data_IF_483113424993
#
_entry.id   IF_483113424993
#
_cell.length_a   1.000
_cell.length_b   1.000
_cell.length_c   1.000
_cell.angle_alpha   90.00
_cell.angle_beta   90.00
_cell.angle_gamma   90.00
#
_symmetry.space_group_name_H-M   'P 1'
#
loop_
_entity.id
_entity.type
_entity.pdbx_description
1 polymer ?
#
# COMPACT_ATOMS: atom_id res chain seq x y z
N UNK A 1 -17.86 26.76 13.59
CA UNK A 1 -16.46 27.22 13.53
C UNK A 1 -15.72 26.52 13.01
N UNK A 2 -14.73 27.04 11.61
CA UNK A 2 -13.95 26.26 10.59
C UNK A 2 -12.51 26.23 11.30
N UNK A 3 -12.61 24.92 11.72
CA UNK A 3 -10.70 24.52 12.27
C UNK A 3 -9.77 24.68 10.77
N UNK A 4 -9.10 25.66 10.71
CA UNK A 4 -8.37 25.92 10.19
C UNK A 4 -7.01 24.74 9.73
N UNK A 5 -7.24 24.32 8.70
CA UNK A 5 -6.78 23.13 8.20
C UNK A 5 -5.30 23.03 8.34
N UNK A 6 -4.67 22.36 9.45
CA UNK A 6 -2.82 22.25 9.52
C UNK A 6 -2.28 22.10 8.76
N UNK A 7 -0.97 22.43 8.06
CA UNK A 7 -0.21 22.29 7.08
C UNK A 7 -0.07 20.46 7.02
N UNK A 8 -0.34 20.09 7.54
CA UNK A 8 0.39 18.53 8.20
C UNK A 8 -0.69 17.71 8.26
N UNK A 9 -1.79 18.49 7.34
CA UNK A 9 -2.83 17.34 7.03
C UNK A 9 -3.19 17.14 5.51
N UNK A 10 -2.84 16.16 5.14
CA UNK A 10 -3.20 15.39 3.88
C UNK A 10 -3.79 14.36 3.91
N UNK A 11 -5.11 14.32 3.30
CA UNK A 11 -6.15 13.24 3.56
C UNK A 11 -5.42 11.95 2.49
N UNK A 12 -5.17 12.88 1.07
CA UNK A 12 -4.92 11.21 0.07
C UNK A 12 -3.57 10.85 0.25
N UNK A 13 -2.80 11.75 1.25
CA UNK A 13 -1.58 10.83 1.34
C UNK A 13 -2.38 9.78 2.81
N UNK A 14 -2.62 9.93 3.85
CA UNK A 14 -3.08 9.21 4.95
C UNK A 14 -3.67 8.14 4.59
N UNK A 15 -4.74 8.28 3.10
CA UNK A 15 -5.45 7.60 2.67
C UNK A 15 -4.60 6.22 1.77
N UNK A 16 -3.93 7.11 1.49
CA UNK A 16 -3.01 5.99 0.50
C UNK A 16 -2.43 5.02 0.96
N UNK A 17 -1.34 5.31 2.37
CA UNK A 17 -0.39 4.76 3.39
C UNK A 17 -1.93 3.87 4.01
N UNK A 18 -2.81 3.81 4.59
CA UNK A 18 -3.76 3.07 4.97
C UNK A 18 -4.47 2.17 4.33
N UNK A 19 -4.69 1.87 3.08
CA UNK A 19 -4.79 1.65 1.79
C UNK A 19 -4.03 0.50 1.33
N UNK A 20 -2.84 0.95 1.05
CA UNK A 20 -1.57 0.18 0.80
C UNK A 20 -1.17 -0.54 1.70
N UNK A 21 -1.41 -0.32 3.18
CA UNK A 21 -0.88 -1.49 4.63
C UNK A 21 -1.87 -2.50 4.50
N UNK A 22 -3.70 -2.14 4.42
CA UNK A 22 -4.29 -3.34 4.46
C UNK A 22 -5.10 -3.87 3.29
N UNK A 23 -4.72 -3.39 2.20
CA UNK A 23 -4.76 -4.39 0.63
C UNK A 23 -3.62 -4.63 0.65
N UNK A 24 -2.06 -4.48 0.95
CA UNK A 24 -1.33 -5.13 0.28
C UNK A 24 -0.38 -5.80 1.35
N UNK A 25 -1.04 -5.43 2.66
CA UNK A 25 -0.24 -6.35 3.66
C UNK A 25 1.29 -5.97 4.10
N UNK A 26 2.08 -5.25 3.87
CA UNK A 26 3.08 -4.32 3.65
C UNK A 26 3.72 -3.93 5.27
N UNK A 27 4.56 -4.24 5.72
CA UNK A 27 5.19 -3.74 7.03
C UNK A 27 5.25 -2.57 7.18
N UNK A 28 5.11 -1.81 8.49
CA UNK A 28 5.79 -0.68 8.58
C UNK A 28 6.94 -0.11 7.69
N UNK A 29 8.07 -1.03 8.22
CA UNK A 29 9.32 -0.39 7.85
C UNK A 29 9.51 -0.65 5.91
N UNK A 30 8.49 -2.10 5.10
CA UNK A 30 8.37 -1.84 3.92
C UNK A 30 7.88 -0.42 3.25
N UNK A 31 6.85 -0.14 3.52
CA UNK A 31 5.90 1.13 3.50
C UNK A 31 6.72 2.44 4.00
N UNK A 32 7.69 2.40 4.72
CA UNK A 32 8.88 3.36 4.68
C UNK A 32 9.62 3.65 3.60
N UNK A 33 10.04 2.35 3.19
CA UNK A 33 11.27 2.17 2.43
C UNK A 33 10.74 2.21 0.78
N UNK A 34 9.49 1.66 0.62
CA UNK A 34 8.79 1.76 -0.29
C UNK A 34 9.76 2.62 -1.45
N UNK A 35 9.43 2.48 -2.93
CA UNK A 35 9.50 3.93 -3.87
C UNK A 35 8.31 4.10 -4.56
N UNK A 36 8.72 5.13 -5.54
CA UNK A 36 7.48 4.82 -6.76
C UNK A 36 7.37 3.50 -7.88
N UNK A 37 8.69 3.45 -8.24
CA UNK A 37 9.38 2.28 -9.11
C UNK A 37 9.10 1.09 -8.47
N UNK A 38 8.81 0.77 -7.29
CA UNK A 38 8.26 -0.35 -6.69
C UNK A 38 6.67 -0.52 -7.32
N UNK A 39 6.45 0.41 -7.44
CA UNK A 39 5.01 0.23 -8.00
C UNK A 39 4.76 0.12 -9.90
N UNK A 40 4.18 -1.25 -9.96
CA UNK A 40 4.23 -1.37 -11.40
C UNK A 40 2.64 -1.53 -11.56
N UNK A 41 1.89 -0.76 -12.79
CA UNK A 41 0.01 -0.45 -13.16
C UNK A 41 0.53 -1.70 -14.19
N UNK A 42 -0.72 -2.49 -14.47
CA UNK A 42 -1.41 -3.01 -15.73
C UNK A 42 -2.42 -2.29 -15.88
N UNK A 43 -2.91 -3.30 -16.68
CA UNK A 43 -4.47 -2.41 -17.79
C UNK A 43 -5.58 -3.38 -16.27
N UNK A 44 -5.69 -4.15 -15.67
CA UNK A 44 -5.94 -4.86 -15.18
C UNK A 44 -5.73 -4.51 -13.63
N UNK A 45 -4.85 -3.87 -13.03
CA UNK A 45 -4.59 -3.13 -11.75
C UNK A 45 -2.56 -3.06 -11.55
N UNK A 46 -1.94 -3.81 -11.02
CA UNK A 46 -1.13 -3.47 -10.97
C UNK A 46 0.28 -4.51 -10.10
N UNK A 47 1.57 -4.33 -10.02
CA UNK A 47 1.81 -5.38 -9.14
C UNK A 47 3.08 -4.15 -7.94
N UNK A 48 2.80 -4.80 -6.67
CA UNK A 48 3.99 -3.93 -5.79
C UNK A 48 4.93 -4.81 -5.85
N UNK A 49 6.14 -4.31 -5.74
CA UNK A 49 7.23 -5.13 -5.46
C UNK A 49 7.50 -4.19 -4.21
N UNK A 50 8.15 -5.34 -3.21
CA UNK A 50 8.20 -5.57 -1.67
C UNK A 50 9.71 -6.02 -1.67
N UNK A 51 10.61 -5.42 -1.15
CA UNK A 51 11.78 -5.41 -0.85
C UNK A 51 12.21 -5.80 0.76
N UNK A 52 12.41 -6.94 0.87
CA UNK A 52 12.47 -7.62 1.69
C UNK A 52 13.80 -7.51 2.86
N UNK A 53 13.97 -8.16 3.90
CA UNK A 53 15.69 -8.30 4.75
C UNK A 53 15.89 -9.24 3.88
N UNK A 54 17.26 -9.00 4.03
CA UNK A 54 18.48 -10.44 3.03
C UNK A 54 17.66 -11.12 1.69
N UNK A 55 17.42 -9.84 0.81
CA UNK A 55 17.20 -10.27 -0.48
C UNK A 55 15.55 -10.95 -0.81
N UNK A 56 15.00 -11.20 0.27
CA UNK A 56 13.45 -11.69 0.21
C UNK A 56 12.55 -10.55 -0.44
N UNK A 57 12.87 -10.80 -1.48
CA UNK A 57 11.31 -9.97 -2.68
C UNK A 57 10.47 -10.79 -2.72
N UNK A 58 9.06 -9.90 -3.10
CA UNK A 58 7.88 -10.32 -2.96
C UNK A 58 7.52 -9.53 -4.01
N UNK A 59 6.58 -10.13 -5.11
CA UNK A 59 5.23 -9.15 -5.84
C UNK A 59 3.97 -8.91 -5.42
N UNK A 60 3.33 -8.52 -4.92
CA UNK A 60 2.31 -8.23 -4.10
C UNK A 60 0.79 -7.49 -5.78
N UNK A 61 0.18 -8.29 -6.21
CA UNK A 61 -0.85 -7.97 -7.24
C UNK A 61 -1.76 -7.13 -6.34
N UNK A 62 -2.16 -6.00 -7.35
CA UNK A 62 -2.79 -5.38 -6.42
C UNK A 62 -4.30 -4.60 -7.53
N UNK A 63 -5.50 -4.48 -7.53
CA UNK A 63 -6.85 -3.97 -7.58
C UNK A 63 -6.09 -3.18 -8.54
N UNK A 64 -7.18 -2.15 -9.55
CA UNK A 64 -7.08 -0.91 -10.38
C UNK A 64 -7.67 0.23 -8.90
N UNK A 65 -8.71 0.05 -7.91
CA UNK A 65 -8.66 0.16 -6.80
C UNK A 65 -7.51 1.18 -5.98
N UNK A 66 -6.65 0.39 -5.95
CA UNK A 66 -5.14 0.72 -4.80
C UNK A 66 -4.59 1.66 -6.14
N UNK A 67 -4.34 1.17 -7.25
CA UNK A 67 -3.74 2.07 -8.32
C UNK A 67 -4.73 3.64 -8.34
N UNK A 68 -5.11 3.81 -8.07
CA UNK A 68 -5.84 5.09 -8.46
C UNK A 68 -5.95 5.54 -7.15
N UNK A 69 -5.62 5.30 -6.01
CA UNK A 69 -5.63 6.01 -4.65
C UNK A 69 -4.43 6.58 -4.39
N UNK A 70 -3.21 5.08 -5.04
CA UNK A 70 -1.63 6.18 -5.27
C UNK A 70 -1.56 7.09 -5.90
N UNK A 71 -2.53 6.99 -7.26
CA UNK A 71 -2.08 8.03 -8.34
C UNK A 71 -3.02 9.51 -7.63
N UNK A 72 -4.18 9.52 -7.15
CA UNK A 72 -4.56 10.40 -6.72
C UNK A 72 -3.31 10.94 -5.55
N UNK A 73 -2.78 10.53 -4.93
CA UNK A 73 -2.25 11.09 -3.85
C UNK A 73 -1.14 11.82 -4.65
N UNK A 74 -0.45 10.76 -5.66
CA UNK A 74 0.82 11.57 -6.73
C UNK A 74 0.52 13.00 -7.01
N UNK A 75 -0.65 12.86 -7.85
CA UNK A 75 -1.18 14.11 -8.20
C UNK A 75 -1.01 15.42 -7.06
N UNK A 76 -2.04 14.75 -5.89
CA UNK A 76 -1.60 15.98 -4.52
C UNK A 76 -0.38 16.27 -4.21
N UNK A 77 0.17 15.58 -4.74
CA UNK A 77 2.06 15.53 -4.14
C UNK A 77 2.58 16.34 -4.82
N UNK A 78 2.27 16.01 -6.09
CA UNK A 78 2.85 16.76 -7.60
C UNK A 78 2.12 18.65 -6.99
N UNK A 79 1.44 18.67 -7.05
CA UNK A 79 0.80 20.18 -6.19
C UNK A 79 1.32 20.44 -5.35
N UNK A 80 1.49 20.26 -4.04
CA UNK A 80 2.26 20.37 -3.04
C UNK A 80 3.61 20.51 -3.19
N UNK A 81 4.16 19.89 -3.35
CA UNK A 81 5.96 20.19 -4.27
C UNK A 81 6.19 19.88 -5.46
N UNK A 82 5.83 21.38 -6.28
CA UNK A 82 5.95 21.38 -7.79
C UNK A 82 7.22 20.87 -8.28
N UNK A 83 8.47 21.66 -7.63
CA UNK A 83 9.79 21.43 -7.98
C UNK A 83 10.16 19.87 -7.96
N UNK A 84 9.83 18.99 -7.10
CA UNK A 84 10.02 17.94 -7.00
C UNK A 84 9.57 17.34 -8.08
N UNK A 85 8.69 17.19 -9.13
CA UNK A 85 7.61 15.98 -10.06
C UNK A 85 8.16 17.08 -11.46
N UNK A 86 8.11 16.32 -12.31
CA UNK A 86 7.90 15.99 -13.43
C UNK A 86 6.89 16.00 -14.36
N UNK A 87 6.57 17.90 -14.25
CA UNK A 87 4.73 18.12 -14.89
C UNK A 87 4.72 17.95 -16.27
N UNK A 88 5.63 16.97 -16.92
CA UNK A 88 5.16 16.74 -18.39
C UNK A 88 5.75 15.25 -18.71
N UNK A 89 5.08 14.09 -17.72
CA UNK A 89 5.33 13.22 -17.68
C UNK A 89 4.67 12.14 -18.85
N UNK A 90 4.62 11.08 -19.62
CA UNK A 90 3.96 10.74 -20.64
C UNK A 90 3.24 9.40 -20.00
N UNK A 91 3.46 9.14 -18.77
CA UNK A 91 3.30 8.29 -17.67
C UNK A 91 2.68 8.18 -16.81
N UNK A 92 1.78 9.62 -16.66
CA UNK A 92 0.75 9.36 -15.52
C UNK A 92 1.57 9.63 -14.50
N UNK A 93 0.59 9.92 -13.62
CA UNK A 93 0.99 10.15 -12.32
C UNK A 93 2.65 9.97 -11.30
N UNK A 94 2.43 8.18 -12.06
CA UNK A 94 3.80 7.64 -10.96
C UNK A 94 4.74 7.81 -11.91
N UNK A 95 4.87 8.30 -13.32
CA UNK A 95 6.00 8.82 -14.15
C UNK A 95 6.33 10.14 -13.57
N UNK A 96 5.39 10.97 -13.07
CA UNK A 96 5.96 12.06 -12.90
C UNK A 96 7.08 12.38 -11.96
N UNK A 97 7.60 10.81 -11.51
CA UNK A 97 8.31 11.11 -9.78
C UNK A 97 9.82 10.14 -10.70
N UNK A 98 10.77 10.16 -9.98
CA UNK A 98 11.90 9.49 -10.37
C UNK A 98 11.76 7.84 -9.52
N UNK A 99 12.25 6.98 -10.46
CA UNK A 99 11.96 5.64 -9.72
C UNK A 99 12.11 4.78 -8.37
N UNK A 100 13.43 5.98 -7.81
CA UNK A 100 13.74 5.66 -6.92
C UNK A 100 13.43 6.88 -5.26
N UNK A 101 12.47 7.89 -5.95
CA UNK A 101 11.82 8.57 -5.49
C UNK A 101 11.00 7.79 -4.24
N UNK A 102 11.05 8.78 -2.99
CA UNK A 102 10.20 7.98 -2.06
C UNK A 102 8.67 8.09 -2.11
N UNK A 103 7.87 6.81 -1.93
CA UNK A 103 6.45 6.55 -2.47
C UNK A 103 5.71 7.47 -1.70
N UNK A 104 5.71 6.93 -0.53
CA UNK A 104 5.42 8.07 0.76
C UNK A 104 6.46 9.17 1.42
N UNK A 105 5.81 10.40 1.69
CA UNK A 105 6.46 11.47 2.03
C UNK A 105 5.84 12.50 3.17
N UNK A 106 6.79 12.94 3.92
CA UNK A 106 6.12 13.60 5.04
C UNK A 106 5.69 15.43 4.80
N UNK A 107 5.53 16.07 5.84
CA UNK A 107 4.78 17.21 5.41
C UNK A 107 6.04 18.18 4.54
N UNK A 108 6.88 17.92 4.92
CA UNK A 108 8.60 18.46 4.45
C UNK A 108 8.84 17.88 2.62
N UNK A 109 7.75 16.58 2.79
CA UNK A 109 8.46 16.33 0.98
C UNK A 109 9.39 15.11 1.09
N UNK A 110 9.98 14.82 2.11
CA UNK A 110 11.09 13.63 2.30
C UNK A 110 10.58 12.70 2.86
N UNK A 111 11.20 11.51 2.40
CA UNK A 111 10.46 10.25 2.78
C UNK A 111 10.06 9.75 3.87
N UNK A 112 8.67 9.34 3.99
CA UNK A 112 8.56 9.47 5.51
C UNK A 112 8.86 8.65 6.60
N UNK A 113 9.17 9.14 8.05
CA UNK A 113 9.55 8.80 9.42
C UNK A 113 8.57 7.66 9.61
N UNK A 114 9.52 6.60 10.27
CA UNK A 114 8.64 5.20 11.11
C UNK A 114 7.30 6.18 11.72
N UNK A 115 8.24 7.35 12.58
CA UNK A 115 7.03 7.22 13.27
C UNK A 115 5.51 8.58 12.99
N UNK A 116 6.18 8.70 12.19
CA UNK A 116 5.16 10.06 11.13
C UNK A 116 4.08 9.19 10.61
N UNK A 117 3.91 7.75 9.92
CA UNK A 117 3.78 6.69 9.39
C UNK A 117 2.88 6.28 10.15
N UNK A 118 3.18 5.80 11.70
CA UNK A 118 3.04 5.13 12.77
C UNK A 118 1.49 6.14 13.62
N UNK A 119 1.87 7.49 13.34
CA UNK A 119 0.92 8.65 13.78
C UNK A 119 0.10 8.66 12.83
N UNK A 120 -0.15 8.75 11.73
CA UNK A 120 -0.72 8.73 10.26
C UNK A 120 -2.05 7.73 10.98
N UNK A 121 -1.40 6.26 10.48
CA UNK A 121 -1.95 5.21 10.76
C UNK A 121 -3.59 5.35 12.32
N UNK A 122 -2.76 5.38 13.14
CA UNK A 122 -3.74 5.84 14.33
C UNK A 122 -4.72 7.04 14.20
N UNK A 123 -4.08 7.87 13.88
CA UNK A 123 -4.64 9.16 13.46
C UNK A 123 -6.10 8.71 12.34
N UNK A 124 -6.15 7.83 11.20
CA UNK A 124 -7.09 7.59 10.68
C UNK A 124 -7.57 6.32 11.68
N UNK A 125 -7.18 5.67 12.70
CA UNK A 125 -8.08 4.52 13.31
C UNK A 125 -8.90 5.67 14.38
N UNK A 126 -8.96 6.69 14.97
CA UNK A 126 -9.28 7.91 15.86
C UNK A 126 -10.53 8.17 15.15
N UNK A 127 -9.73 8.66 13.89
CA UNK A 127 -11.18 9.55 12.95
C UNK A 127 -12.33 8.25 12.46
N UNK A 128 -12.01 7.05 12.34
CA UNK A 128 -12.99 5.68 11.85
C UNK A 128 -13.88 5.55 13.89
N UNK A 129 -14.01 6.54 14.71
CA UNK A 129 -13.96 5.84 15.97
C UNK A 129 -13.48 4.58 16.39
N UNK A 130 -12.35 4.26 16.16
CA UNK A 130 -11.74 3.03 16.43
C UNK A 130 -10.61 3.87 17.49
N UNK A 131 -11.34 3.67 18.95
CA UNK A 131 -10.13 3.92 19.65
C UNK A 131 -9.34 2.79 20.44
N UNK A 132 -8.46 2.65 19.54
CA UNK A 132 -7.54 1.64 19.83
C UNK A 132 -6.45 2.12 20.70
N UNK A 133 -6.48 1.85 21.98
CA UNK A 133 -5.86 1.53 23.14
C UNK A 133 -4.15 1.10 22.85
N UNK A 134 -4.22 0.07 21.68
CA UNK A 134 -2.96 -0.40 20.94
C UNK A 134 -1.88 0.70 20.05
N UNK A 135 -0.74 0.80 20.55
CA UNK A 135 0.42 1.23 20.09
C UNK A 135 0.21 0.77 18.20
N UNK A 136 0.48 2.22 17.65
CA UNK A 136 0.52 2.11 16.31
C UNK A 136 1.43 1.07 15.27
N UNK A 137 2.50 0.48 15.89
CA UNK A 137 3.22 -0.68 15.28
C UNK A 137 1.77 -1.68 15.37
N UNK A 138 1.39 -1.88 16.32
CA UNK A 138 0.50 -3.20 16.56
C UNK A 138 -0.92 -3.21 15.53
N UNK A 139 -0.90 -1.79 15.63
CA UNK A 139 -2.27 -1.19 14.19
C UNK A 139 -1.66 -1.45 12.44
N UNK A 140 -0.51 -1.20 12.20
CA UNK A 140 -0.02 -1.83 11.30
C UNK A 140 0.05 -3.33 11.10
N UNK A 141 1.02 -3.98 12.24
CA UNK A 141 0.88 -5.44 12.12
C UNK A 141 -0.85 -6.01 12.28
N UNK A 142 -1.62 -5.44 12.41
CA UNK A 142 -3.03 -6.02 12.72
C UNK A 142 -3.37 -5.86 11.38
N UNK A 143 -3.58 -4.42 10.32
CA UNK A 143 -3.63 -4.40 9.14
C UNK A 143 -3.59 -5.74 8.21
N UNK A 144 -2.03 -6.02 8.72
CA UNK A 144 -1.39 -7.27 8.18
C UNK A 144 -2.31 -8.55 8.62
N UNK A 145 -2.58 -8.56 9.73
CA UNK A 145 -3.26 -9.73 10.00
C UNK A 145 -4.70 -9.42 9.49
N UNK A 146 -5.43 -8.84 8.98
CA UNK A 146 -6.95 -8.47 8.76
C UNK A 146 -6.35 -8.85 6.83
N UNK A 147 -5.55 -8.54 6.41
CA UNK A 147 -5.05 -8.42 4.83
C UNK A 147 -4.77 -10.34 4.74
N UNK A 148 -4.44 -11.00 5.96
CA UNK A 148 -4.20 -12.37 5.71
C UNK A 148 -5.32 -13.40 6.07
N UNK A 149 -6.39 -12.69 7.27
CA UNK A 149 -7.62 -13.47 7.39
C UNK A 149 -8.78 -12.88 6.33
N UNK A 150 -8.77 -11.79 6.19
CA UNK A 150 -9.34 -11.69 4.68
C UNK A 150 -9.33 -12.64 3.35
N UNK A 151 -8.17 -12.88 3.58
CA UNK A 151 -7.47 -14.31 1.77
C UNK A 151 -8.05 -15.39 2.47
N UNK A 152 -7.42 -15.97 3.61
CA UNK A 152 -7.85 -16.89 4.32
C UNK A 152 -9.58 -17.12 4.30
N UNK A 153 -10.30 -16.52 4.50
CA UNK A 153 -11.71 -16.74 4.26
C UNK A 153 -12.31 -17.51 2.92
N UNK A 154 -12.09 -16.33 1.95
CA UNK A 154 -12.05 -16.28 0.75
C UNK A 154 -11.74 -17.97 -0.14
N UNK A 155 -11.09 -18.85 0.74
CA UNK A 155 -10.69 -20.41 0.48
C UNK A 155 -9.06 -19.77 -0.52
N UNK A 156 -8.62 -18.96 -0.57
CA UNK A 156 -7.03 -19.00 -1.04
C UNK A 156 -6.45 -19.78 -0.28
N UNK A 157 -5.74 -20.02 -1.32
CA UNK A 157 -4.98 -21.46 -0.86
C UNK A 157 -3.40 -20.98 -0.31
N UNK A 158 -3.45 -21.79 0.90
CA UNK A 158 -1.89 -21.75 2.08
C UNK A 158 -1.05 -21.12 1.56
N UNK A 159 -1.08 -21.90 0.17
CA UNK A 159 0.64 -21.64 -0.67
C UNK A 159 0.66 -20.01 -0.85
N UNK A 160 -0.61 -19.55 -1.38
CA UNK A 160 -0.53 -18.10 -2.21
C UNK A 160 -0.80 -17.04 -0.99
N UNK A 161 -1.09 -17.26 0.36
CA UNK A 161 -0.81 -16.44 1.32
C UNK A 161 0.19 -16.31 2.11
N UNK A 162 0.85 -17.88 2.25
CA UNK A 162 2.52 -16.97 2.50
C UNK A 162 3.18 -17.31 1.49
N UNK A 163 3.28 -16.98 -0.07
CA UNK A 163 3.80 -16.28 -0.73
C UNK A 163 3.57 -14.29 -0.64
N UNK A 164 2.75 -14.14 -1.05
CA UNK A 164 1.69 -12.92 -0.42
C UNK A 164 2.33 -12.00 0.36
N UNK A 165 2.58 -12.91 2.01
CA UNK A 165 2.50 -12.37 3.44
C UNK A 165 4.63 -12.43 3.10
N UNK A 166 5.02 -13.85 2.37
CA UNK A 166 6.26 -13.60 3.07
C UNK A 166 6.65 -14.34 3.93
N UNK A 167 5.95 -16.05 4.42
CA UNK A 167 6.10 -16.33 5.67
C UNK A 167 6.89 -17.89 4.72
N UNK A 168 8.44 -18.16 5.58
CA UNK A 168 9.00 -19.04 4.86
C UNK A 168 9.44 -20.16 6.46
N UNK A 169 8.94 -21.04 5.90
CA UNK A 169 9.25 -22.61 6.72
C UNK A 169 7.63 -23.51 6.35
N UNK A 170 8.39 -24.70 5.64
CA UNK A 170 9.78 -25.50 5.27
C UNK A 170 9.23 -26.30 4.07
N UNK A 171 10.43 -26.98 3.05
CA UNK A 171 10.14 -27.24 1.87
C UNK A 171 10.12 -27.31 0.82
N UNK A 172 11.32 -27.44 -0.13
CA UNK A 172 10.52 -27.68 -1.84
C UNK A 172 10.92 -26.40 -2.51
N UNK A 173 12.17 -25.62 -2.69
CA UNK A 173 12.42 -24.98 -4.00
C UNK A 173 12.67 -25.60 -5.04
N UNK A 174 11.61 -26.80 -5.17
CA UNK A 174 11.92 -27.13 -6.78
C UNK A 174 10.77 -27.31 -7.83
N UNK A 175 10.62 -26.60 -8.80
CA UNK A 175 9.54 -27.21 -9.53
C UNK A 175 8.25 -26.52 -9.54
N UNK A 176 7.68 -25.00 -9.81
CA UNK A 176 6.69 -24.58 -10.87
C UNK A 176 6.89 -23.10 -10.98
N UNK A 177 7.82 -23.42 -12.27
CA UNK A 177 7.66 -21.75 -13.53
C UNK A 177 6.14 -21.38 -14.02
N UNK A 178 6.06 -20.42 -14.09
CA UNK A 178 4.69 -19.66 -14.97
C UNK A 178 3.46 -20.29 -14.74
N UNK A 179 2.95 -20.49 -13.30
CA UNK A 179 1.51 -21.21 -13.55
C UNK A 179 1.06 -20.12 -11.98
N UNK A 180 2.28 -19.50 -10.95
CA UNK A 180 1.97 -19.59 -9.37
C UNK A 180 1.78 -17.49 -9.30
N UNK A 181 1.94 -17.05 -10.78
CA UNK A 181 1.51 -14.98 -11.48
C UNK A 181 0.47 -15.02 -11.06
N UNK A 182 -0.50 -15.82 -11.89
CA UNK A 182 -1.56 -15.52 -12.16
C UNK A 182 -2.25 -16.28 -10.92
N UNK A 183 -2.23 -17.28 -10.55
CA UNK A 183 -2.51 -17.71 -8.83
C UNK A 183 -2.55 -16.71 -7.77
N UNK A 184 -1.43 -16.16 -7.42
CA UNK A 184 -1.19 -14.77 -6.89
C UNK A 184 -1.87 -13.67 -7.17
N UNK A 185 -2.54 -13.58 -8.69
CA UNK A 185 -3.46 -12.28 -8.71
C UNK A 185 -4.50 -12.83 -8.20
N UNK A 186 -5.23 -13.74 -9.22
CA UNK A 186 -6.68 -14.08 -8.71
C UNK A 186 -6.96 -14.17 -7.03
N UNK A 187 -5.32 -14.51 -6.07
CA UNK A 187 -5.89 -14.82 -4.91
C UNK A 187 -6.02 -13.25 -4.64
N UNK A 188 -5.51 -12.28 -4.30
CA UNK A 188 -5.09 -11.07 -4.63
C UNK A 188 -6.42 -10.04 -4.47
N UNK A 189 -7.01 -10.46 -5.65
CA UNK A 189 -8.23 -10.15 -6.56
C UNK A 189 -9.73 -10.47 -5.18
N UNK A 190 -9.35 -11.48 -4.60
CA UNK A 190 -10.54 -12.31 -3.79
C UNK A 190 -10.53 -11.34 -2.71
N UNK A 191 -9.47 -10.61 -1.81
CA UNK A 191 -9.92 -9.84 -1.12
C UNK A 191 -11.02 -8.61 -1.06
N UNK A 192 -12.08 -9.03 -0.10
CA UNK A 192 -13.33 -8.37 0.14
C UNK A 192 -13.08 -7.10 0.47
N UNK A 193 -11.56 -6.76 1.10
CA UNK A 193 -11.16 -5.59 1.16
C UNK A 193 -11.68 -4.10 0.16
N UNK A 194 -11.39 -4.73 -0.99
CA UNK A 194 -11.74 -3.84 -2.35
C UNK A 194 -12.92 -3.20 -2.25
N UNK A 195 -14.27 -4.10 -1.94
CA UNK A 195 -15.76 -3.79 -2.01
C UNK A 195 -15.55 -2.42 -1.25
N UNK A 196 -15.01 -2.71 0.04
CA UNK A 196 -15.20 -0.97 0.59
C UNK A 196 -15.18 0.55 -0.37
N UNK A 197 -13.64 0.03 -0.76
CA UNK A 197 -13.19 1.15 -1.95
C UNK A 197 -14.37 1.76 -2.73
N UNK A 198 -15.01 0.53 -3.59
CA UNK A 198 -16.17 0.80 -4.26
C UNK A 198 -17.33 1.47 -3.60
N UNK A 199 -17.44 0.96 -2.33
CA UNK A 199 -18.81 1.67 -1.72
C UNK A 199 -18.40 2.87 -1.40
N UNK A 200 -17.34 3.45 -0.93
CA UNK A 200 -17.06 4.90 -0.66
C UNK A 200 -17.07 6.03 -1.46
N UNK A 201 -17.24 5.48 -2.94
CA UNK A 201 -16.86 6.08 -3.80
C UNK A 201 -18.41 6.38 -4.55
N UNK A 202 -19.77 5.61 -4.29
CA UNK A 202 -21.05 6.08 -4.73
C UNK A 202 -21.50 7.21 -4.07
N UNK A 203 -22.22 7.96 -4.83
CA UNK A 203 -22.23 9.51 -4.47
C UNK A 203 -23.25 9.55 -3.17
#
# INVERSE_FOLDING_TARGET
HSAGTRHTDWAERDRAIVLTAVLAGLRADELVRANIGDIRPADDGGVIHVRGKGNKDRRIPVEQALIHELKAYLESRAVRFPSASKRRSSNGALGAWPATAALFVGADGERITRGALQYRVLRAFKKGGLNSQRSAGVLVHGFRHTFATELANENVSVYALMKLLGHESMLTSQRYVDGAGTQNRAAAAQNPLYGLIKQSRKP
#
